data_IF_020199382207
#
_entry.id   IF_020199382207
#
_cell.length_a   1.000
_cell.length_b   1.000
_cell.length_c   1.000
_cell.angle_alpha   90.00
_cell.angle_beta   90.00
_cell.angle_gamma   90.00
#
_symmetry.space_group_name_H-M   'P 1'
#
loop_
_entity.id
_entity.type
_entity.pdbx_description
1 polymer ?
#
# COMPACT_ATOMS: atom_id res chain seq x y z
N UNK A 1 5.93 -20.41 -0.43
CA UNK A 1 6.46 -19.62 -0.08
C UNK A 1 6.92 -19.73 1.54
N UNK A 2 7.94 -19.29 2.16
CA UNK A 2 7.96 -19.00 3.62
C UNK A 2 7.01 -18.10 4.72
N UNK A 3 7.18 -18.81 5.51
CA UNK A 3 5.89 -17.86 6.82
C UNK A 3 6.26 -18.05 7.50
N UNK A 4 6.50 -16.85 8.70
CA UNK A 4 6.16 -16.50 9.83
C UNK A 4 5.17 -16.19 10.91
N UNK A 5 5.53 -16.64 12.13
CA UNK A 5 4.01 -16.66 12.98
C UNK A 5 4.18 -15.82 14.01
N UNK A 6 3.35 -14.75 14.38
CA UNK A 6 3.29 -14.02 15.03
C UNK A 6 2.35 -14.22 16.16
N UNK A 7 2.04 -14.09 17.29
CA UNK A 7 1.50 -13.87 18.29
C UNK A 7 -0.41 -14.56 17.96
N UNK A 8 -1.13 -14.45 16.83
CA UNK A 8 -1.97 -14.75 16.33
C UNK A 8 -1.91 -14.97 14.92
N UNK A 9 -1.76 -14.59 14.28
CA UNK A 9 -1.23 -15.18 12.52
C UNK A 9 -0.59 -15.73 11.86
N UNK A 10 -0.37 -16.13 11.19
CA UNK A 10 1.03 -16.58 9.99
C UNK A 10 0.63 -15.99 8.69
N UNK A 11 2.31 -15.49 8.47
CA UNK A 11 2.35 -14.13 7.53
C UNK A 11 3.46 -15.30 6.56
N UNK A 12 2.50 -15.06 5.33
CA UNK A 12 3.78 -15.37 4.00
C UNK A 12 4.16 -14.67 3.55
N UNK A 13 5.74 -14.87 3.16
CA UNK A 13 6.90 -13.32 2.86
C UNK A 13 7.60 -14.14 1.61
N UNK A 14 7.68 -13.25 0.81
CA UNK A 14 8.92 -13.77 -0.13
C UNK A 14 10.31 -12.57 0.22
N UNK A 15 11.95 -13.06 -0.56
CA UNK A 15 12.68 -12.23 -0.17
C UNK A 15 13.38 -12.72 -1.58
N UNK A 16 13.96 -11.75 -2.28
CA UNK A 16 14.77 -12.01 -3.59
C UNK A 16 15.82 -10.91 -4.18
N UNK A 17 16.86 -10.91 -4.22
CA UNK A 17 17.90 -10.33 -4.41
C UNK A 17 18.56 -10.41 -3.55
N UNK A 18 19.89 -9.22 -3.76
CA UNK A 18 21.16 -9.22 -2.91
C UNK A 18 21.34 -7.78 -2.51
N UNK A 19 22.38 -7.19 -1.66
CA UNK A 19 22.50 -5.64 -1.38
C UNK A 19 21.93 -5.41 -0.26
N UNK A 20 21.62 -3.94 -0.13
CA UNK A 20 21.02 -3.38 1.46
C UNK A 20 19.71 -3.87 0.88
N UNK A 21 19.20 -3.80 2.21
CA UNK A 21 18.00 -4.57 2.33
C UNK A 21 16.54 -3.54 2.69
N UNK A 22 15.80 -3.85 1.37
CA UNK A 22 14.60 -2.93 1.59
C UNK A 22 13.26 -3.77 2.11
N UNK A 23 12.54 -3.02 2.50
CA UNK A 23 11.06 -3.90 2.91
C UNK A 23 10.30 -2.88 2.11
N UNK A 24 9.45 -3.82 1.24
CA UNK A 24 8.40 -3.15 0.40
C UNK A 24 6.91 -3.93 1.40
N UNK A 25 6.07 -2.63 1.64
CA UNK A 25 4.98 -2.88 1.53
C UNK A 25 4.03 -2.70 0.42
N UNK A 26 3.73 -3.23 0.24
CA UNK A 26 2.42 -3.34 -0.83
C UNK A 26 0.96 -3.00 -0.44
N UNK A 27 0.24 -2.14 -1.34
CA UNK A 27 -1.22 -1.34 -1.39
C UNK A 27 -2.50 -2.25 -0.43
N UNK A 28 -3.32 -1.77 -0.62
CA UNK A 28 -4.61 -2.45 -0.63
C UNK A 28 -4.77 -3.34 -1.05
N UNK A 29 -5.02 -5.02 -0.24
CA UNK A 29 -5.59 -6.01 -0.95
C UNK A 29 -4.17 -6.88 -2.00
N UNK A 30 -2.89 -6.19 -1.58
CA UNK A 30 -1.74 -7.07 -2.27
C UNK A 30 -1.91 -8.38 -2.02
N UNK A 31 -1.39 -8.98 -3.26
CA UNK A 31 -1.13 -10.05 -3.11
C UNK A 31 0.03 -10.89 -3.70
N UNK A 32 1.16 -11.39 -3.27
CA UNK A 32 2.65 -11.96 -3.51
C UNK A 32 2.14 -12.73 -5.06
N UNK A 33 1.51 -13.54 -5.24
CA UNK A 33 1.13 -14.42 -6.60
C UNK A 33 0.53 -13.65 -7.38
N UNK A 34 0.28 -12.44 -7.34
CA UNK A 34 -0.37 -11.28 -8.50
C UNK A 34 1.34 -10.71 -9.65
N UNK A 35 1.22 -10.99 -10.59
CA UNK A 35 2.05 -10.68 -11.85
C UNK A 35 1.62 -9.01 -12.39
N UNK A 36 2.27 -8.82 -12.95
CA UNK A 36 4.28 -8.02 -12.17
C UNK A 36 3.87 -7.39 -10.46
N UNK A 37 4.86 -8.30 -9.93
CA UNK A 37 5.17 -7.46 -8.58
C UNK A 37 6.27 -6.86 -8.48
N UNK A 38 6.73 -6.65 -7.35
CA UNK A 38 8.50 -5.75 -6.79
C UNK A 38 9.23 -6.51 -7.65
N UNK A 39 9.65 -7.70 -7.58
CA UNK A 39 10.57 -8.45 -7.91
C UNK A 39 10.84 -8.41 -9.53
N UNK A 40 9.30 -7.80 -10.16
CA UNK A 40 9.62 -7.57 -11.78
C UNK A 40 10.04 -6.28 -11.78
N UNK A 41 10.24 -5.38 -10.69
CA UNK A 41 10.31 -3.97 -10.91
C UNK A 41 12.33 -4.11 -11.14
N UNK A 42 12.86 -2.40 -11.43
CA UNK A 42 14.75 -2.44 -11.30
C UNK A 42 14.78 -2.61 -9.67
N UNK A 43 13.92 -2.43 -9.05
CA UNK A 43 14.77 -2.07 -7.21
C UNK A 43 15.07 -3.95 -7.21
N UNK A 44 14.46 -4.81 -7.75
CA UNK A 44 15.21 -6.32 -7.41
C UNK A 44 16.45 -6.64 -8.02
N UNK A 45 16.91 -5.75 -8.85
CA UNK A 45 18.37 -5.94 -9.32
C UNK A 45 19.37 -5.44 -8.52
N UNK A 46 19.03 -4.75 -7.58
CA UNK A 46 19.74 -3.78 -7.03
C UNK A 46 19.80 -3.64 -5.65
N UNK A 47 18.90 -4.08 -4.99
CA UNK A 47 18.53 -4.42 -3.39
C UNK A 47 17.93 -5.72 -3.00
N UNK A 48 18.02 -5.91 -2.19
CA UNK A 48 17.78 -7.37 -1.21
C UNK A 48 16.09 -6.86 -1.05
N UNK A 49 15.28 -7.43 -1.35
CA UNK A 49 13.93 -6.95 -1.32
C UNK A 49 13.06 -8.07 -0.66
N UNK A 50 12.44 -7.70 0.55
CA UNK A 50 11.63 -8.69 1.44
C UNK A 50 10.16 -7.81 1.38
N UNK A 51 9.06 -9.13 0.99
CA UNK A 51 7.46 -8.14 1.07
C UNK A 51 6.93 -9.31 1.69
N UNK A 52 5.59 -9.38 1.89
CA UNK A 52 4.33 -9.90 2.49
C UNK A 52 3.14 -10.17 2.41
N UNK A 53 2.55 -10.65 2.44
CA UNK A 53 0.84 -10.79 2.27
C UNK A 53 0.54 -10.01 3.35
N UNK A 54 -0.15 -9.49 3.63
CA UNK A 54 -0.53 -8.04 4.61
C UNK A 54 -1.54 -8.93 5.47
N UNK A 55 -1.76 -9.25 6.73
CA UNK A 55 -2.97 -9.16 7.01
C UNK A 55 -4.52 -9.32 6.65
N UNK A 56 -4.69 -10.21 6.48
CA UNK A 56 -6.52 -10.28 5.76
C UNK A 56 -5.71 -10.66 4.06
N UNK A 57 -4.59 -11.03 3.33
CA UNK A 57 -4.10 -10.58 1.96
C UNK A 57 -3.51 -12.11 1.74
N UNK A 58 -3.83 -12.64 0.43
CA UNK A 58 -2.94 -13.65 -0.17
C UNK A 58 -3.52 -15.04 0.60
N UNK A 59 -1.99 -15.39 0.70
CA UNK A 59 -2.07 -16.72 1.66
C UNK A 59 -1.50 -16.46 3.02
N UNK A 60 -1.53 -14.95 3.81
CA UNK A 60 -1.17 -14.79 4.54
C UNK A 60 -2.80 -15.14 5.56
N UNK A 61 -2.87 -15.55 7.31
CA UNK A 61 -4.23 -15.09 7.84
C UNK A 61 -5.08 -14.28 7.79
N UNK A 62 -6.51 -14.74 7.30
CA UNK A 62 -7.22 -13.85 7.27
C UNK A 62 -8.53 -14.16 8.29
N UNK A 63 -8.10 -13.25 9.89
CA UNK A 63 -8.78 -12.96 10.99
C UNK A 63 -10.08 -12.42 10.82
N UNK A 64 -11.25 -12.48 11.06
CA UNK A 64 -12.42 -11.47 11.16
C UNK A 64 -12.06 -11.00 12.61
N UNK A 65 -11.07 -10.12 12.30
CA UNK A 65 -11.24 -8.87 13.88
C UNK A 65 -10.56 -7.76 13.33
N UNK A 66 -11.31 -6.53 13.79
CA UNK A 66 -10.73 -5.18 13.93
C UNK A 66 -9.32 -5.31 13.66
N UNK A 67 -8.36 -4.74 13.27
CA UNK A 67 -7.08 -4.33 13.28
C UNK A 67 -6.73 -2.92 13.16
N UNK A 68 -5.58 -2.52 13.66
CA UNK A 68 -5.09 -1.00 13.42
C UNK A 68 -3.97 -1.03 13.05
N UNK A 69 -3.71 0.15 12.09
CA UNK A 69 -2.55 0.48 11.37
C UNK A 69 -1.37 0.51 12.06
N UNK A 70 -1.13 0.25 13.21
CA UNK A 70 -0.42 0.05 13.87
C UNK A 70 -0.17 -1.51 14.09
N UNK A 71 -0.91 -2.52 14.37
CA UNK A 71 -0.90 -4.14 14.26
C UNK A 71 -0.29 -4.32 12.94
N UNK A 72 -0.50 -3.95 11.81
CA UNK A 72 0.06 -3.94 10.80
C UNK A 72 1.65 -3.76 10.68
N UNK A 73 1.66 -2.94 11.18
CA UNK A 73 3.28 -2.17 11.52
C UNK A 73 3.79 -3.09 12.49
N UNK A 74 3.51 -3.51 13.33
CA UNK A 74 4.25 -5.08 14.38
C UNK A 74 4.25 -6.08 13.02
N UNK A 75 3.41 -6.66 12.50
CA UNK A 75 3.54 -7.48 11.06
C UNK A 75 4.64 -7.54 10.73
N UNK A 76 4.84 -5.68 10.17
CA UNK A 76 5.79 -5.72 8.98
C UNK A 76 7.56 -5.78 10.24
N UNK A 77 7.18 -5.47 11.30
CA UNK A 77 8.45 -5.81 12.18
C UNK A 77 8.66 -7.29 12.59
N UNK A 78 7.71 -7.94 12.86
CA UNK A 78 8.06 -9.18 12.81
C UNK A 78 8.24 -9.98 11.31
N UNK A 79 7.49 -9.64 10.51
CA UNK A 79 8.56 -10.03 9.25
C UNK A 79 9.97 -9.86 9.21
N UNK A 80 10.78 -9.25 8.98
CA UNK A 80 12.02 -8.14 9.80
C UNK A 80 12.64 -9.22 10.37
N UNK A 81 12.46 -9.39 11.65
CA UNK A 81 13.08 -10.40 12.40
C UNK A 81 13.18 -11.63 11.70
N UNK A 82 11.93 -11.96 11.63
CA UNK A 82 12.08 -13.53 10.46
C UNK A 82 13.37 -14.32 9.60
N UNK A 83 13.79 -12.58 9.29
CA UNK A 83 15.07 -12.91 8.49
C UNK A 83 16.05 -12.15 8.57
N UNK A 84 16.45 -12.42 9.99
CA UNK A 84 17.05 -11.26 10.74
C UNK A 84 17.98 -10.22 10.48
N UNK A 85 17.00 -9.22 9.71
CA UNK A 85 17.00 -7.68 9.53
C UNK A 85 16.89 -6.71 10.83
N UNK A 86 17.77 -6.27 11.67
CA UNK A 86 17.57 -5.15 12.31
C UNK A 86 17.47 -4.15 11.89
N UNK A 87 17.24 -3.70 10.57
CA UNK A 87 16.69 -2.50 10.04
C UNK A 87 17.21 -2.23 8.38
N UNK A 88 15.94 -1.91 7.50
CA UNK A 88 15.78 -1.81 6.35
C UNK A 88 15.37 -0.53 5.88
N UNK A 89 16.15 -0.37 4.67
CA UNK A 89 14.99 0.77 3.87
C UNK A 89 13.67 0.22 3.42
N UNK A 90 12.74 1.48 3.95
CA UNK A 90 10.88 0.83 3.70
C UNK A 90 10.49 1.97 2.43
N UNK A 91 9.88 1.06 1.69
CA UNK A 91 9.06 1.69 0.75
C UNK A 91 7.48 1.01 0.58
N UNK A 92 6.57 2.22 1.06
CA UNK A 92 5.03 1.90 1.39
C UNK A 92 4.70 2.53 -0.15
N UNK A 93 3.43 1.58 -0.38
CA UNK A 93 2.81 1.85 -1.56
C UNK A 93 1.41 2.17 -1.09
N UNK A 94 0.61 3.21 -0.91
CA UNK A 94 -1.23 3.11 -0.72
C UNK A 94 -0.67 2.92 0.77
N UNK A 95 -1.90 1.92 0.94
CA UNK A 95 -2.44 0.92 2.20
C UNK A 95 -0.49 0.83 3.00
N UNK A 96 0.35 0.42 2.41
CA UNK A 96 1.46 -0.09 2.83
C UNK A 96 2.49 1.22 3.26
N UNK A 97 2.07 2.38 2.47
CA UNK A 97 2.29 4.09 3.00
C UNK A 97 1.97 4.12 4.42
N UNK A 98 0.66 4.05 4.49
CA UNK A 98 0.19 3.94 5.95
C UNK A 98 1.27 2.98 6.92
N UNK A 99 1.16 1.95 6.66
CA UNK A 99 1.85 0.81 7.48
C UNK A 99 3.42 1.34 7.47
N UNK A 100 3.82 1.77 6.51
CA UNK A 100 5.37 2.37 6.74
C UNK A 100 5.56 3.99 7.53
N UNK A 101 4.78 4.69 7.79
CA UNK A 101 4.39 5.85 8.59
C UNK A 101 4.38 5.21 10.31
N UNK A 102 3.30 3.88 10.45
CA UNK A 102 3.05 3.37 11.98
C UNK A 102 4.33 2.26 12.30
N UNK A 103 5.55 1.94 10.98
CA UNK A 103 6.44 1.30 11.27
C UNK A 103 7.39 2.50 11.86
N UNK A 104 7.75 3.38 11.08
CA UNK A 104 8.37 4.95 11.44
C UNK A 104 8.48 5.15 12.70
N UNK A 105 7.23 5.48 12.89
CA UNK A 105 6.73 6.07 14.13
C UNK A 105 7.19 5.13 15.46
N UNK A 106 6.80 3.94 15.24
CA UNK A 106 6.61 2.76 16.48
C UNK A 106 8.13 1.97 16.76
N UNK A 107 8.56 1.84 15.29
CA UNK A 107 10.12 1.46 15.81
C UNK A 107 11.01 2.26 14.87
N UNK A 108 11.66 3.15 14.84
CA UNK A 108 11.85 4.24 14.10
C UNK A 108 13.46 3.94 14.15
N UNK A 109 14.42 3.08 14.78
CA UNK A 109 15.39 2.19 14.72
C UNK A 109 15.46 0.85 13.68
N UNK A 110 14.31 0.83 13.10
CA UNK A 110 14.23 -0.26 12.33
C UNK A 110 14.07 0.29 11.06
N UNK A 111 14.08 1.22 10.45
CA UNK A 111 13.76 2.45 8.97
C UNK A 111 14.82 2.95 9.26
N UNK A 112 15.72 2.87 8.30
CA UNK A 112 16.98 3.68 7.36
C UNK A 112 16.53 4.75 6.92
N UNK A 113 15.63 4.48 5.78
CA UNK A 113 14.77 5.77 5.37
C UNK A 113 13.64 5.03 4.72
N UNK A 114 12.94 6.41 4.34
CA UNK A 114 10.98 5.59 4.36
C UNK A 114 10.92 6.23 2.81
N UNK A 115 10.41 5.82 2.18
CA UNK A 115 9.85 6.48 0.70
C UNK A 115 8.12 6.32 0.90
N UNK A 116 7.45 6.65 0.74
CA UNK A 116 6.19 6.76 1.33
C UNK A 116 5.63 7.40 -0.68
N UNK A 117 4.60 6.33 -1.09
CA UNK A 117 4.06 6.04 -2.41
C UNK A 117 2.83 6.73 -2.61
N UNK A 118 1.96 7.50 -2.69
CA UNK A 118 0.75 7.59 -3.22
C UNK A 118 -0.09 7.25 -2.04
N UNK A 119 0.14 7.82 -0.52
CA UNK A 119 -0.84 7.75 0.54
C UNK A 119 -0.58 8.99 1.34
N UNK A 120 -1.53 8.55 2.86
CA UNK A 120 -1.96 9.84 2.92
C UNK A 120 -1.84 9.86 4.39
N UNK A 121 -1.51 10.82 5.29
CA UNK A 121 -1.30 11.12 6.72
C UNK A 121 -2.55 10.84 7.60
N UNK A 122 -3.76 10.74 6.42
CA UNK A 122 -5.00 11.03 7.61
C UNK A 122 -5.19 12.63 8.87
N UNK A 123 -6.16 12.23 9.23
CA UNK A 123 -6.74 13.43 9.86
C UNK A 123 -6.51 15.01 9.31
N UNK A 124 -5.88 16.19 10.02
CA UNK A 124 -5.82 17.44 9.45
C UNK A 124 -4.88 17.48 8.22
N UNK A 125 -4.33 16.25 7.66
CA UNK A 125 -3.42 15.95 6.69
C UNK A 125 -4.01 15.73 5.32
N UNK A 126 -5.75 15.68 6.00
CA UNK A 126 -6.80 14.54 5.12
C UNK A 126 -6.68 13.30 4.40
N UNK A 127 -7.45 12.79 3.95
CA UNK A 127 -7.60 11.18 3.72
C UNK A 127 -7.40 10.62 2.13
N UNK A 128 -7.04 9.53 2.03
CA UNK A 128 -7.64 9.23 0.53
C UNK A 128 -8.44 8.95 0.27
N UNK A 129 -8.98 8.65 -1.22
CA UNK A 129 -10.57 8.28 -1.73
C UNK A 129 -10.99 7.31 -0.40
N UNK A 130 -12.05 7.56 -0.17
CA UNK A 130 -12.80 6.19 0.27
C UNK A 130 -13.11 4.97 -0.26
N UNK A 131 -12.47 4.31 -1.09
CA UNK A 131 -12.84 3.37 -1.82
C UNK A 131 -13.51 2.50 -1.16
N UNK A 132 -13.90 2.10 0.41
CA UNK A 132 -14.73 1.08 1.13
C UNK A 132 -16.44 2.04 0.69
N UNK A 133 -16.44 3.07 0.60
CA UNK A 133 -17.85 3.57 -0.13
C UNK A 133 -18.33 2.83 -1.30
N UNK A 134 -17.68 2.27 -2.51
CA UNK A 134 -17.84 2.21 -3.43
C UNK A 134 -17.87 0.50 -3.76
N UNK A 135 -18.18 -0.13 -2.23
CA UNK A 135 -18.65 -1.35 -1.80
C UNK A 135 -20.01 -1.59 -2.66
N UNK A 136 -20.84 -0.11 -2.31
CA UNK A 136 -22.52 -0.34 -2.95
C UNK A 136 -22.42 -0.45 -4.11
N UNK A 137 -21.41 -0.33 -4.83
CA UNK A 137 -21.34 0.14 -6.17
C UNK A 137 -21.55 -1.45 -7.00
N UNK A 138 -22.27 -1.68 -8.38
CA UNK A 138 -21.85 -2.74 -8.80
C UNK A 138 -20.49 -3.26 -9.33
N UNK A 139 -20.41 -4.10 -9.19
CA UNK A 139 -18.58 -4.86 -10.04
C UNK A 139 -17.97 -3.60 -11.19
N UNK A 140 -18.71 -3.53 -11.97
CA UNK A 140 -18.53 -2.51 -13.21
C UNK A 140 -18.60 -1.45 -13.06
N UNK A 141 -19.91 -0.57 -12.39
CA UNK A 141 -19.49 0.75 -11.69
C UNK A 141 -18.39 0.95 -10.94
N UNK A 142 -17.96 -0.28 -10.30
CA UNK A 142 -16.99 0.15 -9.26
C UNK A 142 -15.23 0.34 -10.16
N UNK A 143 -15.52 -0.73 -10.92
CA UNK A 143 -13.81 -1.08 -11.98
C UNK A 143 -13.62 0.26 -12.90
N UNK A 144 -15.10 0.87 -13.27
CA UNK A 144 -15.00 1.93 -13.81
C UNK A 144 -14.67 3.60 -13.29
N UNK A 145 -14.88 3.51 -11.89
CA UNK A 145 -15.20 4.72 -10.92
C UNK A 145 -13.46 4.19 -10.61
N UNK A 146 -13.12 3.30 -10.24
CA UNK A 146 -11.41 3.00 -9.59
C UNK A 146 -10.93 3.51 -11.07
N UNK A 147 -10.69 3.17 -12.13
CA UNK A 147 -10.22 3.65 -12.89
C UNK A 147 -10.09 5.50 -13.20
N UNK A 148 -11.20 6.36 -12.94
CA UNK A 148 -11.44 7.32 -13.15
C UNK A 148 -10.22 8.15 -11.97
N UNK A 149 -10.54 7.14 -10.83
CA UNK A 149 -9.71 7.77 -9.16
C UNK A 149 -8.29 7.79 -9.33
N UNK A 150 -7.73 6.76 -10.29
CA UNK A 150 -6.45 5.85 -10.32
C UNK A 150 -5.88 7.10 -10.98
N UNK A 151 -6.78 7.74 -11.87
CA UNK A 151 -6.06 8.68 -12.98
C UNK A 151 -7.54 9.85 -13.32
N UNK A 152 -7.50 11.06 -13.36
CA UNK A 152 -8.48 11.76 -13.43
C UNK A 152 -8.79 12.00 -15.08
N UNK A 153 -7.55 11.74 -15.70
CA UNK A 153 -7.41 11.96 -17.16
C UNK A 153 -8.55 10.91 -17.51
N UNK A 154 -8.38 9.64 -17.26
CA UNK A 154 -9.56 8.65 -17.40
C UNK A 154 -11.00 8.47 -16.68
N UNK A 155 -11.88 9.81 -16.68
CA UNK A 155 -12.84 10.39 -16.00
C UNK A 155 -13.96 9.70 -17.09
N UNK A 156 -14.91 9.73 -16.37
CA UNK A 156 -16.24 9.67 -16.53
C UNK A 156 -16.50 9.95 -18.91
N UNK A 157 -16.35 11.46 -18.65
CA UNK A 157 -16.45 12.18 -20.16
C UNK A 157 -15.46 11.02 -21.12
N UNK A 158 -13.91 10.94 -20.92
CA UNK A 158 -13.07 10.19 -21.46
C UNK A 158 -13.53 8.92 -21.88
N UNK A 159 -14.31 8.40 -20.96
CA UNK A 159 -14.30 6.88 -20.91
C UNK A 159 -16.06 6.54 -21.99
N UNK A 160 -16.93 7.90 -21.90
CA UNK A 160 -17.25 7.75 -22.73
C UNK A 160 -17.25 7.88 -24.54
N UNK A 161 -16.12 8.42 -24.37
CA UNK A 161 -15.39 9.49 -25.85
C UNK A 161 -15.17 8.55 -26.23
N UNK A 162 -13.98 7.21 -25.12
CA UNK A 162 -13.26 6.26 -25.66
C UNK A 162 -13.56 5.03 -25.30
N UNK A 163 -14.71 4.18 -25.41
CA UNK A 163 -15.35 3.58 -24.79
C UNK A 163 -15.33 1.92 -25.37
N UNK A 164 -14.06 1.50 -26.26
CA UNK A 164 -13.07 0.43 -26.63
C UNK A 164 -11.98 0.27 -25.78
N UNK A 165 -11.34 1.52 -25.31
CA UNK A 165 -10.06 2.00 -24.64
C UNK A 165 -10.64 1.09 -23.91
N UNK A 166 -11.79 1.78 -22.95
CA UNK A 166 -12.38 1.94 -21.43
C UNK A 166 -12.45 -0.10 -20.91
N UNK A 167 -13.08 -0.61 -22.13
CA UNK A 167 -13.02 -1.73 -22.02
C UNK A 167 -11.72 -2.70 -21.70
N UNK A 168 -10.73 -2.19 -22.92
CA UNK A 168 -9.83 -3.39 -22.72
C UNK A 168 -8.62 -2.50 -21.33
N UNK A 169 -8.68 -1.81 -21.04
CA UNK A 169 -8.24 -1.26 -19.88
C UNK A 169 -9.20 -2.15 -18.38
N UNK A 170 -10.02 -2.05 -18.15
CA UNK A 170 -10.93 -2.98 -17.38
C UNK A 170 -10.92 -4.59 -17.56
N UNK A 171 -10.81 -4.89 -18.65
CA UNK A 171 -10.41 -6.22 -19.27
C UNK A 171 -9.21 -6.70 -18.48
N UNK A 172 -7.97 -5.87 -18.59
CA UNK A 172 -6.65 -6.06 -17.92
C UNK A 172 -6.79 -5.76 -16.56
N UNK A 173 -7.22 -4.75 -15.92
CA UNK A 173 -7.85 -5.09 -14.86
C UNK A 173 -8.13 -6.24 -14.27
N UNK A 174 -8.83 -6.66 -15.12
CA UNK A 174 -10.10 -7.80 -14.41
C UNK A 174 -9.21 -8.95 -14.50
N UNK A 175 -8.10 -9.31 -15.65
CA UNK A 175 -6.84 -10.14 -15.37
C UNK A 175 -6.10 -10.20 -14.87
N UNK A 176 -6.06 -9.14 -13.98
CA UNK A 176 -4.85 -8.93 -12.80
C UNK A 176 -5.62 -9.23 -11.73
N UNK A 177 -7.06 -9.21 -10.92
CA UNK A 177 -7.35 -9.44 -10.14
C UNK A 177 -7.03 -9.87 -8.35
N UNK A 178 -6.33 -10.19 -7.91
CA UNK A 178 -5.54 -10.65 -6.48
C UNK A 178 -6.87 -11.63 -6.57
N UNK A 179 -5.71 -13.09 -6.84
CA UNK A 179 -6.36 -14.51 -6.59
C UNK A 179 -7.04 -14.80 -5.22
N UNK A 180 -6.54 -14.24 -4.08
CA UNK A 180 -7.06 -14.50 -2.38
C UNK A 180 -9.01 -13.83 -2.55
N UNK A 181 -9.09 -13.16 -3.64
CA UNK A 181 -10.36 -12.30 -3.17
C UNK A 181 -11.70 -13.23 -3.42
N UNK A 182 -11.32 -14.55 -4.20
CA UNK A 182 -12.08 -15.51 -4.33
C UNK A 182 -12.41 -16.73 -3.36
N UNK A 183 -11.00 -16.60 -2.49
CA UNK A 183 -10.53 -17.52 -1.52
C UNK A 183 -11.24 -17.58 0.06
N UNK A 184 -11.52 -18.34 0.73
CA UNK A 184 -12.02 -18.33 2.10
C UNK A 184 -11.41 -17.07 2.98
N UNK A 185 -12.67 -16.29 3.25
CA UNK A 185 -11.98 -15.20 4.20
C UNK A 185 -11.34 -13.72 3.76
N UNK A 186 -11.36 -14.02 1.96
CA UNK A 186 -10.73 -12.66 1.53
C UNK A 186 -11.22 -11.73 1.16
N UNK A 187 -12.38 -11.52 1.29
CA UNK A 187 -13.73 -10.41 1.41
C UNK A 187 -13.60 -10.04 2.99
N UNK A 188 -13.77 -11.03 3.61
CA UNK A 188 -13.12 -10.52 5.13
C UNK A 188 -12.19 -9.82 5.35
N UNK A 189 -10.79 -10.47 4.67
CA UNK A 189 -9.66 -9.89 5.07
C UNK A 189 -9.33 -8.46 4.44
N UNK A 190 -9.94 -8.43 2.99
CA UNK A 190 -9.96 -6.45 2.48
C UNK A 190 -11.18 -5.73 3.11
N UNK A 191 -12.17 -6.31 3.53
CA UNK A 191 -13.35 -5.70 4.24
C UNK A 191 -12.33 -4.80 6.09
N UNK A 192 -11.58 -5.80 6.49
CA UNK A 192 -10.67 -5.39 7.52
C UNK A 192 -9.29 -4.45 7.18
N UNK A 193 -8.94 -4.54 6.09
CA UNK A 193 -8.09 -4.20 5.38
C UNK A 193 -8.22 -2.38 5.74
N UNK A 194 -9.73 -2.11 4.69
CA UNK A 194 -10.49 -0.95 4.54
C UNK A 194 -10.71 0.14 5.63
N UNK A 195 -11.35 -0.97 6.67
CA UNK A 195 -11.72 -0.55 8.02
C UNK A 195 -10.50 0.26 8.65
N UNK A 196 -9.57 -0.63 9.13
CA UNK A 196 -8.40 0.09 9.65
C UNK A 196 -7.45 1.22 8.80
N UNK A 197 -7.89 1.15 7.16
CA UNK A 197 -7.45 2.19 6.73
C UNK A 197 -8.49 3.66 6.95
N UNK A 198 -9.51 3.32 7.30
CA UNK A 198 -10.60 4.61 7.10
C UNK A 198 -10.25 5.61 8.37
N UNK A 199 -9.52 4.29 9.78
CA UNK A 199 -9.54 5.01 10.93
C UNK A 199 -7.60 5.48 10.73
N UNK A 200 -7.02 5.54 9.96
CA UNK A 200 -5.49 5.86 9.64
C UNK A 200 -5.21 7.51 9.84
N UNK A 201 -4.70 7.90 11.20
CA UNK A 201 -4.27 8.90 11.49
C UNK A 201 -2.97 8.95 11.99
N UNK A 202 -1.87 9.72 10.96
CA UNK A 202 -0.69 9.72 11.76
C UNK A 202 0.09 11.41 11.85
N UNK A 203 -0.78 12.06 11.10
CA UNK A 203 -0.63 14.18 10.95
C UNK A 203 -0.13 14.21 11.82
N UNK A 204 -0.20 14.34 12.71
CA UNK A 204 0.30 14.83 14.21
C UNK A 204 2.05 14.52 14.91
N UNK A 205 1.74 12.89 14.64
CA UNK A 205 3.01 12.44 14.60
C UNK A 205 4.18 12.33 13.76
N UNK A 206 3.64 12.61 12.76
CA UNK A 206 4.66 12.59 11.37
C UNK A 206 6.05 13.78 11.70
N UNK A 207 5.66 14.68 12.30
CA UNK A 207 7.35 15.48 12.37
C UNK A 207 8.21 14.64 13.53
N UNK A 208 7.76 13.25 14.85
CA UNK A 208 8.67 12.72 14.90
C UNK A 208 9.76 12.04 13.95
N UNK A 209 9.62 11.65 12.95
CA UNK A 209 9.85 11.14 11.35
C UNK A 209 11.50 11.80 11.61
N UNK A 210 12.27 11.81 12.00
CA UNK A 210 13.66 12.19 11.95
C UNK A 210 14.51 11.38 10.69
N UNK A 211 14.52 10.41 10.17
CA UNK A 211 14.86 9.61 9.00
C UNK A 211 15.04 10.17 7.54
N UNK A 212 15.99 10.02 6.88
CA UNK A 212 15.75 10.53 5.45
C UNK A 212 14.61 9.85 4.85
N UNK A 213 13.39 11.01 3.83
CA UNK A 213 12.22 10.00 3.72
C UNK A 213 11.94 10.92 2.18
N UNK A 214 11.33 9.87 1.65
CA UNK A 214 10.98 10.33 0.03
C UNK A 214 9.65 10.35 -0.08
N UNK A 215 8.48 11.75 -0.56
CA UNK A 215 7.15 11.58 -0.67
C UNK A 215 7.03 11.11 -2.05
N UNK A 216 6.28 10.56 -2.29
CA UNK A 216 5.97 10.85 -4.18
C UNK A 216 4.10 10.50 -4.23
N UNK A 217 3.74 10.71 -5.22
CA UNK A 217 2.70 10.34 -6.34
C UNK A 217 2.75 11.24 -7.41
N UNK A 218 1.61 10.77 -7.75
CA UNK A 218 0.32 11.53 -9.56
C UNK A 218 -0.02 12.52 -9.84
N UNK A 219 0.12 12.86 -10.75
CA UNK A 219 -0.31 14.65 -10.23
C UNK A 219 -1.83 14.85 -10.95
N UNK A 220 -1.86 13.43 -11.16
CA UNK A 220 -3.53 13.21 -12.25
C UNK A 220 -4.42 11.88 -11.06
N UNK A 221 -3.20 12.21 -9.66
CA UNK A 221 -4.07 10.41 -8.69
C UNK A 221 -4.95 11.20 -8.18
N UNK A 222 -6.51 10.81 -8.17
CA UNK A 222 -7.78 11.37 -7.51
C UNK A 222 -7.68 9.94 -5.99
N UNK A 223 -7.09 9.51 -5.95
CA UNK A 223 -7.41 8.27 -4.66
C UNK A 223 -6.46 9.10 -3.80
N UNK A 224 -4.89 9.37 -4.19
CA UNK A 224 -4.05 10.07 -2.86
C UNK A 224 -3.47 11.25 -3.17
N UNK A 225 -4.65 12.24 -3.67
CA UNK A 225 -4.49 13.37 -4.13
C UNK A 225 -3.37 13.95 -4.07
N UNK A 226 -2.94 15.14 -5.48
CA UNK A 226 -1.76 15.94 -4.70
C UNK A 226 -1.70 16.21 -3.53
N UNK A 227 -2.44 17.11 -3.40
CA UNK A 227 -2.80 18.23 -2.26
C UNK A 227 -1.87 17.43 -1.01
N UNK A 228 -3.39 15.88 -0.40
CA UNK A 228 -2.80 14.99 0.28
C UNK A 228 -1.49 14.86 0.69
N UNK A 229 -0.72 14.20 -0.60
CA UNK A 229 0.38 13.76 -0.77
C UNK A 229 1.12 15.34 0.04
N UNK A 230 1.69 16.14 -0.56
CA UNK A 230 1.75 17.71 -0.07
C UNK A 230 1.61 17.74 1.34
N UNK A 231 0.36 17.70 2.06
CA UNK A 231 0.01 17.82 3.12
C UNK A 231 1.18 16.81 3.77
N UNK A 232 0.93 15.29 3.73
CA UNK A 232 1.95 14.39 4.39
C UNK A 232 3.56 14.99 4.16
N UNK A 233 4.03 14.70 3.05
CA UNK A 233 5.29 15.98 3.43
C UNK A 233 5.77 16.89 4.11
N UNK A 234 4.76 18.40 4.04
CA UNK A 234 4.94 18.97 4.79
C UNK A 234 4.97 19.22 6.61
N UNK A 235 4.58 17.65 6.83
CA UNK A 235 4.79 16.98 8.18
C UNK A 235 6.26 16.53 8.42
N UNK A 236 7.04 15.87 7.55
CA UNK A 236 8.12 15.77 7.50
C UNK A 236 8.95 16.19 7.83
N UNK A 237 10.34 16.55 8.20
CA UNK A 237 11.17 17.52 8.24
C UNK A 237 12.45 16.59 6.94
N UNK A 238 12.90 17.73 6.58
CA UNK A 238 13.95 17.42 5.21
C UNK A 238 13.30 16.49 3.99
N UNK A 239 12.33 16.14 3.94
CA UNK A 239 11.76 15.39 3.07
C UNK A 239 12.16 16.06 2.17
N UNK A 240 12.00 14.48 0.67
CA UNK A 240 11.88 15.51 -0.64
C UNK A 240 10.64 15.03 -1.31
N UNK A 241 10.09 15.72 -2.17
CA UNK A 241 9.02 15.26 -3.08
C UNK A 241 9.52 15.45 -4.49
N UNK A 242 7.91 14.49 -4.98
CA UNK A 242 8.38 13.96 -6.11
C UNK A 242 6.76 13.72 -6.52
N UNK A 243 6.59 14.26 -7.71
CA UNK A 243 5.29 14.28 -8.64
C UNK A 243 5.80 13.61 -10.02
N UNK A 244 4.78 12.74 -10.61
CA UNK A 244 5.04 12.34 -11.90
C UNK A 244 3.98 12.74 -12.84
N UNK A 245 4.15 13.24 -13.70
CA UNK A 245 3.38 13.72 -14.80
C UNK A 245 2.38 12.30 -15.52
N UNK A 246 2.91 10.95 -15.38
CA UNK A 246 2.58 9.72 -16.03
C UNK A 246 3.33 9.74 -17.34
#
# INVERSE_FOLDING_TARGET
>A
MPCTSTTDINIHYQRKGTGCPVLFLGGVGGDLRSQPNVFASPLAENFDILTFGQRGTGLTDKPDMACTMAQYAQDAAAVMDAVNWDSAHVVGVSFGGMVAQELALGFPQRVRSLVLCCTAAGGAGGSSYPIHELSSLSPAERSRKMLAIGDDRFNEAWQAENAEETERMLKAAAANASPFLSEPGGITGITRQLEARSHHNTFDRLPAIRIPALVCGGEYDRQARPEVVRNLHAQIADAELCFFAG
#
